data_IF_506969804395
#
_entry.id   IF_506969804395
#
_cell.length_a   1.000
_cell.length_b   1.000
_cell.length_c   1.000
_cell.angle_alpha   90.00
_cell.angle_beta   90.00
_cell.angle_gamma   90.00
#
_symmetry.space_group_name_H-M   'P 1'
#
loop_
_entity.id
_entity.type
_entity.pdbx_description
1 polymer ?
#
# COMPACT_ATOMS: atom_id res chain seq x y z
N UNK A 1 59.58 -9.06 45.59
CA UNK A 1 58.76 -9.44 46.20
C UNK A 1 58.00 -8.04 46.89
N UNK A 2 56.83 -7.76 46.55
CA UNK A 2 55.84 -6.89 47.25
C UNK A 2 56.54 -5.23 47.85
N UNK A 3 55.99 -4.55 47.09
CA UNK A 3 54.73 -3.70 47.60
C UNK A 3 55.23 -2.85 49.20
N UNK A 4 54.99 -1.18 48.89
CA UNK A 4 54.05 -0.17 47.77
C UNK A 4 53.74 1.05 48.17
N UNK A 5 52.86 2.12 47.88
CA UNK A 5 52.07 2.77 49.19
C UNK A 5 52.30 3.51 47.95
N UNK A 6 50.94 4.68 47.80
CA UNK A 6 50.46 5.94 47.43
C UNK A 6 49.72 6.97 48.76
N UNK A 7 50.38 8.05 48.08
CA UNK A 7 49.86 8.97 49.46
C UNK A 7 48.80 9.55 48.50
N UNK A 8 47.72 9.89 48.59
CA UNK A 8 46.69 10.44 49.51
C UNK A 8 46.35 11.88 48.14
N UNK A 9 45.39 12.76 48.17
CA UNK A 9 43.83 12.49 48.36
C UNK A 9 43.24 13.69 47.81
N UNK A 10 41.83 13.76 47.22
CA UNK A 10 41.16 14.71 46.77
C UNK A 10 40.99 15.72 46.08
N UNK A 11 40.08 15.47 44.89
CA UNK A 11 38.87 16.45 44.62
C UNK A 11 37.91 16.18 44.13
N UNK A 12 36.90 16.89 45.01
CA UNK A 12 35.61 16.24 44.79
C UNK A 12 35.01 16.39 43.40
N UNK A 13 33.64 15.71 43.41
CA UNK A 13 32.67 15.86 42.36
C UNK A 13 32.03 17.04 41.77
N UNK A 14 32.23 17.27 40.37
CA UNK A 14 30.57 17.94 39.70
C UNK A 14 30.34 17.03 38.92
N UNK A 15 29.00 16.77 39.34
CA UNK A 15 27.95 16.10 38.11
C UNK A 15 27.42 16.81 37.39
N UNK A 16 27.36 16.92 36.12
CA UNK A 16 26.30 16.76 35.10
C UNK A 16 25.34 15.87 35.16
N UNK A 17 24.05 16.23 35.82
CA UNK A 17 22.91 15.57 35.16
C UNK A 17 23.16 14.60 34.05
N UNK A 18 22.25 13.42 34.06
CA UNK A 18 21.86 12.75 33.18
C UNK A 18 21.93 12.96 31.62
N UNK A 19 22.90 12.27 30.72
CA UNK A 19 22.83 11.91 29.70
C UNK A 19 21.41 11.05 29.75
N UNK A 20 20.52 11.64 29.00
CA UNK A 20 19.29 10.78 28.45
C UNK A 20 19.49 10.31 27.50
N UNK A 21 20.42 9.03 27.45
CA UNK A 21 21.07 8.13 26.40
C UNK A 21 19.59 8.22 25.38
N UNK A 22 19.87 8.58 23.96
CA UNK A 22 18.67 8.36 23.05
C UNK A 22 18.67 6.33 23.37
N UNK A 23 17.86 6.05 23.54
CA UNK A 23 17.88 4.71 23.11
C UNK A 23 17.28 4.71 21.79
N UNK A 24 18.30 4.29 21.15
CA UNK A 24 18.31 4.32 19.40
C UNK A 24 17.47 3.09 19.37
N UNK A 25 16.40 2.94 18.97
CA UNK A 25 15.24 1.85 18.67
C UNK A 25 15.88 1.30 17.33
N UNK A 26 17.11 0.51 18.02
CA UNK A 26 17.58 -0.51 17.09
C UNK A 26 16.63 -1.47 16.41
N UNK A 27 16.39 -0.73 15.43
CA UNK A 27 15.56 -1.63 14.16
C UNK A 27 16.17 -3.09 14.00
N UNK A 28 15.81 -3.97 14.95
CA UNK A 28 15.98 -5.68 15.11
C UNK A 28 16.22 -5.85 13.39
N UNK A 29 16.87 -5.66 12.53
CA UNK A 29 17.48 -6.73 11.18
C UNK A 29 17.34 -7.93 11.78
N UNK A 30 16.24 -8.72 11.63
CA UNK A 30 16.22 -10.10 11.64
C UNK A 30 16.56 -10.73 9.93
N UNK A 31 17.90 -10.66 10.10
CA UNK A 31 18.69 -11.57 8.90
C UNK A 31 18.41 -12.38 9.02
N UNK A 32 17.27 -13.15 8.59
CA UNK A 32 17.13 -14.59 8.58
C UNK A 32 17.06 -15.07 7.05
N UNK A 33 17.63 -15.37 6.78
CA UNK A 33 18.01 -15.76 5.08
C UNK A 33 15.98 -16.04 4.92
N UNK A 34 15.35 -15.41 4.47
CA UNK A 34 14.04 -14.99 3.79
C UNK A 34 14.23 -16.68 2.82
N UNK A 35 13.65 -17.53 2.80
CA UNK A 35 13.58 -18.65 1.97
C UNK A 35 13.95 -17.91 1.06
N UNK A 36 13.89 -18.52 -0.39
CA UNK A 36 13.61 -18.52 -1.56
C UNK A 36 12.13 -18.34 -1.69
N UNK A 37 11.11 -17.53 -2.17
CA UNK A 37 10.21 -17.73 -2.45
C UNK A 37 9.85 -18.76 -3.60
N UNK A 38 9.86 -20.13 -3.81
CA UNK A 38 9.20 -20.97 -4.66
C UNK A 38 8.81 -20.06 -5.81
N UNK A 39 9.10 -19.52 -7.21
CA UNK A 39 8.67 -18.76 -8.03
C UNK A 39 7.09 -19.91 -8.69
N UNK A 40 6.01 -19.01 -8.69
CA UNK A 40 4.71 -19.47 -8.83
C UNK A 40 4.93 -19.94 -10.64
N UNK A 41 5.43 -20.80 -11.09
CA UNK A 41 5.66 -21.03 -12.51
C UNK A 41 4.11 -20.91 -13.51
N UNK A 42 3.01 -21.23 -12.62
CA UNK A 42 1.82 -21.06 -13.24
C UNK A 42 1.09 -19.98 -12.01
N UNK A 43 0.51 -18.94 -12.64
CA UNK A 43 -0.46 -17.93 -12.83
C UNK A 43 -2.09 -18.93 -12.56
N UNK A 44 -2.66 -18.09 -11.23
CA UNK A 44 -3.73 -18.78 -11.01
C UNK A 44 -4.95 -18.32 -12.24
N UNK A 45 -5.43 -19.13 -12.68
CA UNK A 45 -6.10 -19.20 -13.60
C UNK A 45 -7.27 -17.94 -13.48
N UNK A 46 -7.42 -16.88 -14.10
CA UNK A 46 -8.32 -15.71 -14.13
C UNK A 46 -9.74 -16.00 -13.87
N UNK A 47 -10.26 -17.14 -14.28
CA UNK A 47 -11.49 -17.53 -14.53
C UNK A 47 -11.99 -18.18 -12.98
N UNK A 48 -11.02 -18.65 -12.32
CA UNK A 48 -11.08 -19.24 -11.01
C UNK A 48 -11.11 -18.07 -9.92
N UNK A 49 -10.58 -16.45 -10.00
CA UNK A 49 -10.08 -15.53 -9.30
C UNK A 49 -10.95 -14.55 -8.42
N UNK A 50 -12.56 -14.99 -8.41
CA UNK A 50 -14.03 -14.64 -7.55
C UNK A 50 -14.32 -13.12 -8.17
N UNK A 51 -13.33 -12.71 -8.66
CA UNK A 51 -13.15 -11.48 -9.39
C UNK A 51 -14.28 -11.12 -9.62
N UNK A 52 -14.84 -11.68 -10.86
CA UNK A 52 -16.27 -12.06 -12.03
C UNK A 52 -15.82 -11.78 -13.42
N UNK A 53 -16.54 -11.52 -14.52
CA UNK A 53 -15.61 -11.33 -16.00
C UNK A 53 -15.38 -10.12 -16.02
N UNK A 54 -13.74 -9.47 -16.49
CA UNK A 54 -13.36 -9.17 -17.14
C UNK A 54 -14.00 -8.70 -18.68
N UNK A 55 -14.21 -7.41 -18.93
CA UNK A 55 -14.81 -7.28 -20.13
C UNK A 55 -13.42 -5.55 -20.97
N UNK A 56 -12.91 -5.71 -21.77
CA UNK A 56 -12.25 -4.24 -22.17
C UNK A 56 -11.53 -3.85 -20.98
N UNK A 57 -10.83 -4.71 -19.90
CA UNK A 57 -10.41 -4.08 -18.88
C UNK A 57 -11.60 -4.27 -17.72
N UNK A 58 -12.46 -3.78 -18.14
CA UNK A 58 -13.58 -3.81 -16.63
C UNK A 58 -13.82 -4.52 -15.97
N UNK A 59 -14.25 -4.50 -14.94
CA UNK A 59 -15.08 -5.55 -13.96
C UNK A 59 -16.27 -4.94 -13.11
N UNK A 60 -16.59 -5.96 -12.69
CA UNK A 60 -17.89 -5.94 -11.54
C UNK A 60 -17.05 -4.97 -10.41
N UNK A 61 -16.37 -5.86 -9.89
CA UNK A 61 -15.58 -5.85 -8.80
C UNK A 61 -13.95 -4.57 -9.02
N UNK A 62 -14.53 -3.30 -8.26
CA UNK A 62 -13.37 -2.21 -8.93
C UNK A 62 -12.21 -2.66 -8.24
N UNK A 63 -11.57 -3.61 -7.97
CA UNK A 63 -10.47 -3.91 -6.69
C UNK A 63 -10.19 -5.03 -8.02
N UNK A 64 -10.50 -5.49 -8.59
CA UNK A 64 -10.32 -6.36 -10.13
C UNK A 64 -9.91 -5.73 -11.40
N UNK A 65 -10.31 -4.45 -11.36
CA UNK A 65 -9.59 -3.78 -12.63
C UNK A 65 -7.83 -3.57 -12.81
N UNK A 66 -7.51 -4.09 -13.86
CA UNK A 66 -5.89 -3.81 -14.12
C UNK A 66 -5.37 -2.49 -15.12
N UNK A 67 -5.26 -1.48 -14.91
CA UNK A 67 -4.76 -0.69 -15.79
C UNK A 67 -3.77 -0.03 -15.93
N UNK A 68 -2.86 -0.65 -15.69
CA UNK A 68 -0.99 -0.77 -15.88
C UNK A 68 -0.70 -0.82 -17.47
N UNK A 69 -1.72 -1.94 -18.09
CA UNK A 69 -1.62 -1.63 -19.50
C UNK A 69 -1.74 -0.21 -20.35
N UNK A 70 -2.63 1.25 -19.18
CA UNK A 70 -2.31 2.34 -19.73
C UNK A 70 -1.09 3.08 -19.28
N UNK A 71 -0.22 2.58 -18.70
CA UNK A 71 1.17 3.66 -18.79
C UNK A 71 1.40 3.62 -20.34
N UNK A 72 1.35 2.97 -21.30
CA UNK A 72 1.28 3.61 -22.81
C UNK A 72 0.72 4.81 -22.81
N UNK A 73 1.01 6.26 -23.42
CA UNK A 73 0.03 6.82 -23.95
C UNK A 73 -0.73 6.16 -25.02
N UNK A 74 -0.14 5.07 -25.71
CA UNK A 74 -0.70 5.19 -27.32
C UNK A 74 -2.46 3.90 -27.40
N UNK A 75 -2.21 3.60 -25.75
CA UNK A 75 -3.77 2.70 -25.35
C UNK A 75 -4.43 3.57 -24.72
N UNK A 76 -4.34 4.87 -24.67
CA UNK A 76 -4.91 5.39 -23.97
C UNK A 76 -6.75 5.93 -25.16
N UNK A 77 -7.22 5.53 -25.46
CA UNK A 77 -8.25 5.64 -26.57
C UNK A 77 -10.10 6.55 -26.24
N UNK A 78 -9.97 6.79 -24.87
CA UNK A 78 -10.93 8.19 -24.69
C UNK A 78 -10.61 8.58 -23.59
N UNK A 79 -11.14 9.81 -23.09
CA UNK A 79 -10.74 10.89 -22.65
C UNK A 79 -10.58 10.44 -20.84
N UNK A 80 -11.34 9.57 -20.45
CA UNK A 80 -11.06 9.26 -19.14
C UNK A 80 -9.52 8.24 -19.06
N UNK A 81 -9.00 7.72 -19.95
CA UNK A 81 -7.57 6.69 -19.96
C UNK A 81 -6.63 7.44 -19.02
N UNK A 82 -6.73 8.78 -19.26
CA UNK A 82 -5.55 9.89 -18.58
C UNK A 82 -5.68 9.66 -17.15
N UNK A 83 -6.73 9.33 -16.53
CA UNK A 83 -7.50 8.88 -14.91
C UNK A 83 -6.76 7.70 -14.89
N UNK A 84 -7.03 6.62 -15.90
CA UNK A 84 -6.76 5.17 -15.52
C UNK A 84 -5.04 5.31 -14.93
N UNK A 85 -4.59 5.27 -15.39
CA UNK A 85 -3.18 5.57 -15.18
C UNK A 85 -2.49 6.80 -14.82
N UNK A 86 -2.09 7.24 -13.31
CA UNK A 86 -1.44 8.33 -13.42
C UNK A 86 -0.14 7.72 -12.80
N UNK A 87 1.01 8.44 -13.13
CA UNK A 87 2.58 8.04 -13.11
C UNK A 87 3.02 8.88 -11.85
N UNK A 88 3.52 8.52 -10.72
CA UNK A 88 3.65 9.29 -9.43
C UNK A 88 5.17 10.09 -9.27
N UNK A 89 6.00 9.53 -10.46
CA UNK A 89 7.02 9.79 -10.45
C UNK A 89 7.29 10.19 -12.00
N UNK A 90 8.69 10.53 -12.66
CA UNK A 90 8.94 10.37 -13.96
C UNK A 90 9.56 9.09 -14.81
N UNK A 91 9.88 7.91 -14.26
CA UNK A 91 10.47 6.79 -14.71
C UNK A 91 9.48 5.76 -14.78
N UNK A 92 8.03 6.47 -14.65
CA UNK A 92 7.26 4.88 -14.79
C UNK A 92 7.21 4.03 -13.13
N UNK A 93 7.97 3.88 -12.48
CA UNK A 93 8.03 2.83 -11.24
C UNK A 93 7.13 3.32 -10.34
N UNK A 94 6.55 4.05 -9.98
CA UNK A 94 5.66 4.90 -8.76
C UNK A 94 4.64 5.47 -9.46
N UNK A 95 3.47 4.57 -9.22
CA UNK A 95 2.15 4.73 -10.17
C UNK A 95 1.06 5.07 -9.12
N UNK A 96 -0.19 5.32 -9.76
CA UNK A 96 -1.52 5.13 -8.78
C UNK A 96 -2.21 4.24 -10.52
N UNK A 97 -3.30 3.35 -10.09
CA UNK A 97 -4.74 3.07 -10.98
C UNK A 97 -5.51 3.63 -10.55
N UNK A 98 -6.79 3.80 -10.99
CA UNK A 98 -8.20 4.58 -10.43
C UNK A 98 -8.71 3.33 -11.21
N UNK A 99 -9.86 2.33 -10.81
CA UNK A 99 -10.33 1.92 -11.05
C UNK A 99 -12.08 2.97 -11.20
N UNK A 100 -13.30 2.49 -11.67
CA UNK A 100 -14.27 3.02 -11.67
C UNK A 100 -15.63 2.29 -11.09
N UNK A 101 -16.60 2.66 -10.33
CA UNK A 101 -17.53 2.37 -10.32
C UNK A 101 -18.86 3.42 -10.78
N UNK A 102 -19.75 2.56 -11.63
CA UNK A 102 -21.22 3.29 -11.79
C UNK A 102 -22.18 2.72 -11.63
N UNK A 103 -22.97 2.96 -10.46
CA UNK A 103 -24.03 2.58 -10.31
C UNK A 103 -25.63 3.30 -10.12
N UNK A 104 -25.81 3.29 -11.27
CA UNK A 104 -27.47 3.64 -11.69
C UNK A 104 -28.86 3.09 -11.01
N UNK A 105 -29.55 4.03 -10.39
CA UNK A 105 -30.38 3.39 -9.68
C UNK A 105 -31.69 4.20 -10.25
N UNK A 106 -32.56 3.71 -10.85
CA UNK A 106 -34.10 4.21 -10.73
C UNK A 106 -34.80 3.36 -10.27
N UNK A 107 -35.66 3.92 -9.20
CA UNK A 107 -37.04 3.71 -8.60
C UNK A 107 -38.08 4.62 -8.89
N UNK A 108 -39.04 4.17 -9.84
CA UNK A 108 -40.25 4.46 -10.37
C UNK A 108 -41.21 3.82 -9.75
N UNK A 109 -41.74 4.35 -8.40
CA UNK A 109 -43.06 4.04 -7.48
C UNK A 109 -44.48 4.79 -7.86
N UNK A 110 -45.06 4.09 -8.27
CA UNK A 110 -46.77 4.84 -8.26
C UNK A 110 -47.89 3.96 -7.67
N UNK A 111 -48.57 4.78 -6.55
CA UNK A 111 -49.26 4.04 -5.98
C UNK A 111 -48.30 3.44 -4.67
N UNK A 112 -48.20 3.85 -3.91
CA UNK A 112 -46.72 3.19 -3.04
C UNK A 112 -48.08 2.51 -2.17
N UNK A 113 -48.65 3.17 -1.76
CA UNK A 113 -49.84 2.62 -0.47
C UNK A 113 -51.15 2.46 -1.25
N UNK A 114 -51.36 1.94 -2.31
CA UNK A 114 -52.29 1.07 -2.83
C UNK A 114 -53.51 1.69 -3.16
N UNK A 115 -53.72 2.85 -2.73
CA UNK A 115 -54.91 3.93 -2.66
C UNK A 115 -55.56 4.79 -4.11
N UNK A 116 -56.85 4.89 -3.87
CA UNK A 116 -57.51 5.38 -5.30
C UNK A 116 -57.06 6.86 -4.78
N UNK A 117 -56.77 7.31 -6.12
CA UNK A 117 -56.78 8.82 -6.28
C UNK A 117 -57.98 9.69 -6.67
N UNK A 118 -58.58 10.50 -5.58
CA UNK A 118 -59.68 10.94 -5.49
C UNK A 118 -59.78 12.55 -6.74
#
# INVERSE_FOLDING_TARGET
MMMGSRLRVATALIAPYAALAASGAHAQVSAGEKAPATEIATSYPAAGGGEGANTNGYNLSRWAEDWRGMADPAKRNDPLDRLKFLPLDSNGDVYLTLSGELRLRMNHTTNPNLRESK
#
